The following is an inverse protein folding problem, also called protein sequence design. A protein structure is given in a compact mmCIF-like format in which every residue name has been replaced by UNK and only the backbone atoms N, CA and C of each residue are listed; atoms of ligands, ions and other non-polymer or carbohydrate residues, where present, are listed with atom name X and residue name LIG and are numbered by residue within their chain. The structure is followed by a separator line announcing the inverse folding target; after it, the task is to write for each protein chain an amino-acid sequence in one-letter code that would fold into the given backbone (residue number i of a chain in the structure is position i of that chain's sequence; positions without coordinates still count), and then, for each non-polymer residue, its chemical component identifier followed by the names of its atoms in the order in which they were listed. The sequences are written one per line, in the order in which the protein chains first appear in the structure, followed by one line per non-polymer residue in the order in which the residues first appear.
data_IF_215311383467
#
_entry.id   IF_215311383467
#
_cell.length_a   1.000
_cell.length_b   1.000
_cell.length_c   1.000
_cell.angle_alpha   90.00
_cell.angle_beta   90.00
_cell.angle_gamma   90.00
#
_symmetry.space_group_name_H-M   'P 1'
#
loop_
_entity.id
_entity.type
_entity.pdbx_description
1 polymer ?
#
# COMPACT_ATOMS: atom_id res chain seq x y z
N UNK A 1 17.01 4.32 31.27
CA UNK A 1 17.15 4.94 30.20
C UNK A 1 17.10 4.23 29.49
N UNK A 2 15.51 3.75 28.36
CA UNK A 2 15.59 3.20 27.61
C UNK A 2 16.07 3.42 26.41
N UNK A 3 17.39 2.70 25.96
CA UNK A 3 18.27 2.89 24.53
C UNK A 3 16.84 2.73 23.43
N UNK A 4 17.44 3.67 22.30
CA UNK A 4 16.41 3.36 21.06
C UNK A 4 16.65 2.43 20.13
N UNK A 5 17.91 1.84 20.17
CA UNK A 5 18.43 0.31 20.16
C UNK A 5 18.07 -0.69 19.88
N UNK A 6 17.39 -0.39 21.34
CA UNK A 6 16.93 -1.89 22.82
C UNK A 6 15.29 -1.72 21.70
N UNK A 7 14.75 -0.64 21.86
CA UNK A 7 13.50 -0.29 20.91
C UNK A 7 13.16 -0.47 19.74
N UNK A 8 13.86 -0.35 19.04
CA UNK A 8 13.77 -1.03 17.87
C UNK A 8 13.95 -2.10 17.46
N UNK A 9 15.11 -2.89 18.08
CA UNK A 9 15.54 -3.87 17.81
C UNK A 9 14.13 -5.01 18.28
N UNK A 10 13.40 -4.40 19.59
CA UNK A 10 11.86 -5.34 20.46
C UNK A 10 11.28 -5.40 18.86
N UNK A 11 10.38 -4.23 18.60
CA UNK A 11 9.69 -3.91 17.85
C UNK A 11 9.96 -4.38 16.14
N UNK A 12 10.98 -4.60 15.76
CA UNK A 12 11.65 -5.54 14.37
C UNK A 12 11.48 -7.22 14.88
N UNK A 13 12.09 -7.43 16.38
CA UNK A 13 12.03 -8.80 16.36
C UNK A 13 10.49 -9.37 16.52
N UNK A 14 9.79 -8.39 17.01
CA UNK A 14 7.99 -8.96 17.06
C UNK A 14 7.35 -9.02 16.12
N UNK A 15 7.37 -7.72 15.35
CA UNK A 15 7.14 -8.09 13.60
C UNK A 15 7.43 -8.92 12.84
N UNK A 16 8.41 -9.53 13.12
CA UNK A 16 9.17 -10.44 12.24
C UNK A 16 8.32 -11.88 13.01
N UNK A 17 8.42 -12.22 14.33
CA UNK A 17 7.79 -13.41 15.04
C UNK A 17 5.91 -13.41 14.76
N UNK A 18 5.43 -12.09 15.09
CA UNK A 18 4.10 -12.43 14.34
C UNK A 18 3.10 -11.57 13.33
N UNK A 19 4.43 -11.64 12.82
CA UNK A 19 3.89 -10.94 10.87
C UNK A 19 3.84 -12.48 10.37
N UNK A 20 2.50 -12.82 9.87
CA UNK A 20 2.16 -14.47 8.67
C UNK A 20 3.30 -13.71 7.36
N UNK A 21 3.93 -14.12 6.61
CA UNK A 21 4.66 -14.26 5.66
C UNK A 21 3.53 -13.93 4.36
N UNK A 22 2.45 -13.75 4.18
CA UNK A 22 1.94 -13.43 3.64
C UNK A 22 1.48 -11.79 3.36
N UNK A 23 1.47 -11.40 4.92
CA UNK A 23 1.48 -10.35 5.63
C UNK A 23 2.57 -9.39 4.77
N UNK A 24 3.61 -9.89 5.28
CA UNK A 24 4.88 -9.35 4.74
C UNK A 24 5.23 -8.98 3.89
N UNK A 25 4.69 -9.89 2.39
CA UNK A 25 4.59 -10.14 1.23
C UNK A 25 3.72 -8.19 0.90
N UNK A 26 2.41 -7.76 1.39
CA UNK A 26 1.89 -7.29 1.20
C UNK A 26 2.61 -5.74 1.71
N UNK A 27 3.58 -6.01 3.08
CA UNK A 27 4.30 -5.00 3.66
C UNK A 27 4.82 -4.30 2.75
N UNK A 28 5.68 -5.14 2.12
CA UNK A 28 7.06 -4.92 0.71
C UNK A 28 6.17 -4.57 -0.14
N UNK A 29 5.28 -4.39 -0.59
CA UNK A 29 4.38 -3.84 -1.99
C UNK A 29 4.33 -2.46 -1.20
N UNK A 30 3.44 -2.47 0.00
CA UNK A 30 3.01 -1.08 0.79
C UNK A 30 4.58 -0.17 0.16
N UNK A 31 5.61 -0.67 0.78
CA UNK A 31 7.04 0.08 1.07
C UNK A 31 7.38 0.80 -0.17
N UNK A 32 6.82 -0.21 -1.59
CA UNK A 32 7.67 -0.23 -3.01
C UNK A 32 6.55 1.15 -3.34
N UNK A 33 5.05 0.80 -3.09
CA UNK A 33 4.43 2.43 -3.88
C UNK A 33 4.52 3.54 -3.24
N UNK A 34 4.64 3.23 -1.85
CA UNK A 34 5.04 4.50 -0.98
C UNK A 34 6.47 5.23 -1.68
N UNK A 35 7.27 4.60 -1.77
CA UNK A 35 8.62 5.19 -2.01
C UNK A 35 8.47 5.16 -3.72
N UNK A 36 7.36 4.65 -4.66
CA UNK A 36 7.12 5.04 -6.08
C UNK A 36 6.52 6.54 -5.71
N UNK A 37 5.33 6.97 -4.60
CA UNK A 37 4.88 7.84 -4.66
C UNK A 37 6.21 9.23 -4.33
N UNK A 38 6.27 9.01 -3.43
CA UNK A 38 7.70 10.00 -2.81
C UNK A 38 8.78 10.67 -3.85
N UNK A 39 9.07 9.38 -4.90
CA UNK A 39 9.51 9.64 -5.89
C UNK A 39 9.04 10.30 -7.06
N UNK A 40 8.10 10.49 -7.02
CA UNK A 40 7.29 10.97 -8.21
C UNK A 40 6.58 12.23 -7.47
N UNK A 41 6.70 12.47 -6.58
CA UNK A 41 6.73 13.82 -5.57
C UNK A 41 7.56 14.66 -5.97
N UNK A 42 8.73 14.50 -5.44
CA UNK A 42 10.10 15.02 -5.78
C UNK A 42 10.56 15.15 -6.78
N UNK A 43 10.13 14.28 -8.03
CA UNK A 43 10.53 14.69 -9.21
C UNK A 43 9.37 16.22 -9.64
N UNK A 44 8.28 16.30 -9.57
CA UNK A 44 7.77 16.93 -9.74
C UNK A 44 8.25 18.24 -9.18
N UNK A 45 8.34 18.52 -8.01
CA UNK A 45 9.01 19.36 -7.19
C UNK A 45 10.04 20.49 -7.69
N UNK A 46 11.28 19.13 -8.38
CA UNK A 46 12.01 19.54 -8.97
C UNK A 46 12.00 19.89 -10.40
N UNK A 47 11.20 19.36 -11.47
CA UNK A 47 11.14 19.71 -12.67
C UNK A 47 9.97 20.54 -13.36
N UNK A 48 9.03 20.15 -12.07
CA UNK A 48 7.75 21.44 -12.45
C UNK A 48 7.01 20.37 -12.62
N UNK A 49 5.83 20.92 -13.25
CA UNK A 49 4.12 20.48 -12.94
C UNK A 49 3.52 20.18 -14.46
N UNK A 50 4.57 20.33 -15.68
CA UNK A 50 4.33 20.30 -16.90
C UNK A 50 4.60 18.82 -17.30
N UNK A 51 3.43 17.50 -18.01
CA UNK A 51 2.12 17.97 -17.98
C UNK A 51 1.10 17.32 -16.36
N UNK A 52 0.48 18.32 -16.22
CA UNK A 52 0.01 18.20 -14.91
C UNK A 52 -0.89 16.69 -14.32
N UNK A 53 -1.90 16.33 -15.35
CA UNK A 53 -2.71 15.44 -15.78
C UNK A 53 -1.96 13.57 -15.26
N UNK A 54 -0.50 14.04 -15.81
CA UNK A 54 0.08 12.49 -15.94
C UNK A 54 1.12 12.71 -14.42
N UNK A 55 1.24 13.99 -14.09
CA UNK A 55 1.56 14.13 -13.01
C UNK A 55 0.62 13.66 -11.75
N UNK A 56 -0.37 14.34 -12.12
CA UNK A 56 -1.70 13.96 -11.08
C UNK A 56 -2.09 12.23 -10.84
N UNK A 57 -2.49 11.86 -12.36
CA UNK A 57 -2.73 10.56 -12.62
C UNK A 57 -1.50 9.58 -12.13
N UNK A 58 -0.49 9.46 -11.98
CA UNK A 58 0.68 8.30 -11.62
C UNK A 58 0.96 8.80 -9.86
N UNK A 59 0.92 10.18 -9.40
CA UNK A 59 0.12 9.87 -8.29
C UNK A 59 -0.80 9.43 -7.30
N UNK A 60 -1.68 10.02 -7.90
CA UNK A 60 -2.94 8.98 -7.36
C UNK A 60 -2.84 7.50 -7.62
N UNK A 61 -2.43 7.38 -8.40
CA UNK A 61 -2.32 5.78 -9.10
C UNK A 61 -1.53 5.12 -7.85
N UNK A 62 -0.58 5.69 -7.25
CA UNK A 62 0.75 5.03 -5.95
C UNK A 62 -0.17 5.52 -4.82
N UNK A 63 -1.16 6.38 -4.67
CA UNK A 63 -2.00 6.89 -2.94
C UNK A 63 -2.86 5.69 -3.50
N UNK A 64 -3.69 5.40 -4.33
CA UNK A 64 -5.01 4.34 -4.65
C UNK A 64 -4.47 2.94 -4.57
N UNK A 65 -3.19 2.59 -4.82
CA UNK A 65 -2.67 1.28 -4.76
C UNK A 65 -2.36 1.15 -3.05
N UNK A 66 -1.75 2.02 -2.89
CA UNK A 66 -1.47 2.08 -0.94
C UNK A 66 -2.84 1.93 -0.13
N UNK A 67 -3.52 2.67 -0.54
CA UNK A 67 -4.86 2.82 -0.05
C UNK A 67 -5.75 1.10 0.05
N UNK A 68 -5.91 0.67 -1.26
CA UNK A 68 -5.71 -0.63 -1.46
C UNK A 68 -5.13 -1.63 -0.90
N UNK A 69 -3.77 -1.88 -1.06
CA UNK A 69 -3.33 -2.58 -0.90
C UNK A 69 -3.17 -2.81 1.43
N UNK A 70 -3.77 -1.63 1.86
CA UNK A 70 -3.96 -1.50 3.21
C UNK A 70 -5.18 -1.86 3.81
N UNK A 71 -5.96 -1.57 3.02
CA UNK A 71 -7.59 -2.88 2.80
C UNK A 71 -7.26 -4.17 3.06
N UNK A 72 -6.53 -4.85 2.06
CA UNK A 72 -6.42 -5.76 1.69
C UNK A 72 -5.79 -6.19 3.31
N UNK A 73 -4.54 -5.96 3.61
CA UNK A 73 -3.93 -6.14 4.59
C UNK A 73 -5.00 -6.14 5.39
N UNK A 74 -5.54 -5.51 5.93
CA UNK A 74 -6.79 -5.41 6.99
C UNK A 74 -7.67 -6.21 7.10
N UNK A 75 -7.82 -7.13 5.98
CA UNK A 75 -8.49 -7.67 5.93
C UNK A 75 -8.41 -9.26 5.44
N UNK A 76 -6.95 -9.20 5.29
CA UNK A 76 -6.08 -11.17 5.38
C UNK A 76 -5.42 -10.87 6.71
N UNK A 77 -5.47 -10.24 7.56
CA UNK A 77 -5.18 -10.21 9.10
C UNK A 77 -5.99 -11.23 10.17
N UNK A 78 -5.74 -11.94 10.51
CA UNK A 78 -6.30 -13.41 10.95
C UNK A 78 -6.88 -12.32 12.43
N UNK A 79 -6.07 -11.30 13.17
CA UNK A 79 -6.50 -10.42 14.15
C UNK A 79 -7.96 -9.76 14.16
N UNK A 80 -7.83 -9.40 12.76
CA UNK A 80 -9.13 -8.79 12.41
C UNK A 80 -10.56 -9.45 12.01
N UNK A 81 -10.35 -10.94 11.70
CA UNK A 81 -11.47 -11.94 11.43
C UNK A 81 -12.46 -11.93 12.30
N UNK A 82 -12.82 -11.07 13.46
CA UNK A 82 -14.19 -10.76 13.75
C UNK A 82 -14.82 -9.79 12.94
N UNK A 83 -14.16 -8.52 12.94
CA UNK A 83 -14.58 -7.02 12.18
C UNK A 83 -14.94 -7.66 11.00
N UNK A 84 -14.17 -8.36 10.32
CA UNK A 84 -14.58 -8.93 8.78
C UNK A 84 -15.49 -10.13 8.24
N UNK A 85 -16.13 -10.63 9.59
CA UNK A 85 -16.80 -11.41 9.61
C UNK A 85 -17.83 -11.97 8.09
N UNK A 86 -17.60 -13.17 7.22
CA UNK A 86 -18.03 -13.32 6.16
C UNK A 86 -16.96 -12.93 5.18
N UNK A 87 -15.68 -11.94 4.91
CA UNK A 87 -14.90 -12.11 4.06
C UNK A 87 -13.73 -12.87 3.93
N UNK A 88 -13.91 -13.74 3.45
CA UNK A 88 -12.90 -14.84 3.21
C UNK A 88 -11.71 -14.31 2.54
N UNK A 89 -10.21 -14.94 3.26
CA UNK A 89 -9.07 -13.90 2.36
C UNK A 89 -9.29 -14.39 0.73
N UNK A 90 -10.01 -15.10 0.21
CA UNK A 90 -9.66 -15.33 -1.40
C UNK A 90 -11.26 -14.10 -2.01
N UNK A 91 -11.95 -13.83 -1.21
CA UNK A 91 -12.84 -12.91 -1.36
C UNK A 91 -11.92 -11.26 -1.71
N UNK A 92 -11.17 -11.53 -0.40
CA UNK A 92 -10.84 -10.12 -0.14
C UNK A 92 -9.71 -9.44 -1.17
N UNK A 93 -8.99 -10.80 -1.34
CA UNK A 93 -8.02 -10.45 -2.72
C UNK A 93 -8.66 -10.72 -4.17
N UNK A 94 -9.90 -10.87 -4.16
CA UNK A 94 -10.70 -10.84 -5.31
C UNK A 94 -11.12 -9.47 -5.50
N UNK A 95 -12.02 -9.09 -4.47
CA UNK A 95 -12.33 -7.13 -4.40
C UNK A 95 -10.79 -6.45 -4.77
N UNK A 96 -9.80 -6.82 -4.02
CA UNK A 96 -8.25 -5.67 -4.33
C UNK A 96 -8.58 -5.90 -5.77
N UNK A 97 -8.19 -7.12 -6.70
CA UNK A 97 -7.78 -7.08 -7.82
C UNK A 97 -9.45 -6.62 -8.85
N UNK A 98 -9.72 -6.79 -8.64
CA UNK A 98 -11.38 -5.85 -9.37
C UNK A 98 -11.23 -4.65 -9.20
N UNK A 99 -11.06 -3.84 -7.98
CA UNK A 99 -10.52 -2.31 -7.89
C UNK A 99 -8.98 -1.89 -8.20
N UNK A 100 -8.62 -2.79 -8.45
CA UNK A 100 -7.01 -2.26 -9.36
C UNK A 100 -7.31 -1.88 -10.71
N UNK A 101 -8.03 -3.28 -10.98
CA UNK A 101 -8.81 -3.22 -12.60
C UNK A 101 -9.29 -2.05 -13.25
N UNK A 102 -10.52 -1.40 -11.85
CA UNK A 102 -10.95 -0.73 -12.61
C UNK A 102 -10.02 1.13 -12.02
N UNK A 103 -9.15 1.21 -11.29
CA UNK A 103 -8.52 2.04 -10.72
C UNK A 103 -7.43 1.87 -11.93
N UNK A 104 -7.02 1.33 -12.74
CA UNK A 104 -5.96 1.73 -13.51
C UNK A 104 -6.29 1.70 -14.91
N UNK A 105 -7.82 1.56 -15.53
CA UNK A 105 -8.62 1.92 -16.59
C UNK A 105 -9.03 3.54 -16.00
N UNK A 106 -9.37 3.72 -14.85
CA UNK A 106 -9.11 5.40 -14.73
C UNK A 106 -7.96 5.98 -14.72
N UNK A 107 -6.86 5.51 -14.32
CA UNK A 107 -5.70 6.28 -14.58
C UNK A 107 -5.45 6.05 -15.90
N UNK A 108 -5.37 5.48 -16.88
CA UNK A 108 -4.78 5.34 -18.18
C UNK A 108 -5.69 6.26 -18.78
N UNK A 109 -6.64 6.18 -18.16
CA UNK A 109 -7.77 7.19 -19.19
C UNK A 109 -7.33 9.07 -18.82
N UNK A 110 -6.90 9.19 -17.78
CA UNK A 110 -6.80 10.52 -17.40
C UNK A 110 -5.48 11.01 -17.65
N UNK A 111 -4.36 9.78 -17.72
CA UNK A 111 -3.03 10.46 -17.96
C UNK A 111 -2.75 11.73 -19.05
N UNK A 112 -3.31 11.46 -19.59
CA UNK A 112 -3.62 12.52 -20.92
C UNK A 112 -3.70 13.82 -20.46
#
# INVERSE_FOLDING_TARGET
MVELSSVISKFYNDYVQNTPKKLKLVDIYLGYILLTGIIQFVYCCLVGTFPFNSFLSGFISTVSCFVLAVCLRLQANPQNKSVFAGISPERGFADFIFAHVILHLVVMNFIG
#
